data_IF_656039255218
#
_entry.id   IF_656039255218
#
_cell.length_a   1.000
_cell.length_b   1.000
_cell.length_c   1.000
_cell.angle_alpha   90.00
_cell.angle_beta   90.00
_cell.angle_gamma   90.00
#
_symmetry.space_group_name_H-M   'P 1'
#
loop_
_entity.id
_entity.type
_entity.pdbx_description
1 polymer ?
#
# COMPACT_ATOMS: atom_id res chain seq x y z
N UNK A 1 -8.63 -13.53 2.44
CA UNK A 1 -8.37 -13.00 1.18
C UNK A 1 -9.30 -12.35 0.10
N UNK A 2 -9.16 -11.46 -0.76
CA UNK A 2 -10.41 -10.93 -1.71
C UNK A 2 -9.54 -11.27 -2.76
N UNK A 3 -10.05 -12.17 -3.66
CA UNK A 3 -10.02 -13.42 -4.64
C UNK A 3 -9.64 -12.29 -5.75
N UNK A 4 -8.75 -12.62 -6.56
CA UNK A 4 -8.65 -12.01 -7.83
C UNK A 4 -9.26 -12.57 -8.56
N UNK A 5 -10.00 -11.62 -10.24
CA UNK A 5 -10.97 -12.14 -11.24
C UNK A 5 -9.73 -12.80 -11.94
N UNK A 6 -9.69 -13.57 -12.99
CA UNK A 6 -9.06 -13.57 -13.94
C UNK A 6 -8.11 -12.53 -14.70
N UNK A 7 -8.65 -11.59 -14.45
CA UNK A 7 -8.15 -9.86 -14.93
C UNK A 7 -7.46 -9.11 -13.98
N UNK A 8 -6.73 -9.88 -13.27
CA UNK A 8 -6.19 -9.85 -11.71
C UNK A 8 -7.02 -7.95 -11.02
N UNK A 9 -8.14 -8.35 -10.94
CA UNK A 9 -9.09 -7.23 -10.36
C UNK A 9 -9.76 -7.88 -9.18
N UNK A 10 -9.65 -7.18 -7.82
CA UNK A 10 -10.69 -7.66 -6.85
C UNK A 10 -12.43 -8.43 -7.26
N UNK A 11 -12.94 -9.26 -6.89
CA UNK A 11 -13.98 -9.70 -6.85
C UNK A 11 -14.93 -8.60 -6.42
N UNK A 12 -14.57 -7.79 -5.41
CA UNK A 12 -15.53 -6.93 -4.45
C UNK A 12 -14.71 -5.23 -4.47
N UNK A 13 -15.24 -4.19 -4.93
CA UNK A 13 -15.09 -3.24 -4.23
C UNK A 13 -13.97 -3.11 -2.96
N UNK A 14 -12.79 -2.61 -2.74
CA UNK A 14 -12.23 -2.87 -1.96
C UNK A 14 -12.19 -1.56 -1.09
N UNK A 15 -12.67 -1.19 0.00
CA UNK A 15 -13.23 0.22 1.01
C UNK A 15 -11.50 0.76 0.73
N UNK A 16 -11.46 1.88 0.67
CA UNK A 16 -10.44 2.91 1.17
C UNK A 16 -9.87 3.02 2.62
N UNK A 17 -11.32 3.21 3.23
CA UNK A 17 -11.17 3.18 5.19
C UNK A 17 -11.76 1.78 5.17
N UNK A 18 -11.46 1.28 6.67
CA UNK A 18 -12.03 0.33 7.61
C UNK A 18 -11.87 0.64 8.61
N UNK A 19 -13.02 0.39 9.45
CA UNK A 19 -13.06 0.27 11.21
C UNK A 19 -13.43 -1.02 11.78
N UNK A 20 -12.17 -1.06 12.77
CA UNK A 20 -12.85 -2.11 14.25
C UNK A 20 -12.15 -2.03 15.22
N UNK A 21 -13.36 -2.15 16.07
CA UNK A 21 -12.69 -1.92 17.46
C UNK A 21 -12.13 -0.19 18.37
N UNK A 22 -12.87 0.46 17.38
CA UNK A 22 -12.25 2.34 17.46
C UNK A 22 -10.96 2.39 16.51
N UNK A 23 -10.16 1.15 15.57
CA UNK A 23 -9.26 1.53 15.37
C UNK A 23 -9.85 1.87 13.60
N UNK A 24 -8.97 2.72 12.95
CA UNK A 24 -9.29 3.64 11.52
C UNK A 24 -7.79 2.73 10.74
N UNK A 25 -8.47 1.90 9.42
CA UNK A 25 -7.06 1.68 8.50
C UNK A 25 -7.71 2.31 7.85
N UNK A 26 -6.26 2.62 7.09
CA UNK A 26 -6.73 2.93 5.48
C UNK A 26 -5.80 2.39 4.43
N UNK A 27 -6.04 2.15 2.86
CA UNK A 27 -5.67 2.07 2.19
C UNK A 27 -6.02 2.46 0.68
N UNK A 28 -4.87 3.40 0.84
CA UNK A 28 -4.90 3.97 -0.87
C UNK A 28 -4.18 4.33 -1.89
N UNK A 29 -4.44 3.67 -3.22
CA UNK A 29 -3.54 3.71 -4.26
C UNK A 29 -4.60 4.13 -5.40
N UNK A 30 -4.28 5.43 -5.91
CA UNK A 30 -4.77 6.39 -6.94
C UNK A 30 -4.67 5.19 -8.31
N UNK A 31 -3.73 4.92 -8.35
CA UNK A 31 -3.62 4.17 -10.03
C UNK A 31 -3.91 2.79 -9.93
N UNK A 32 -4.33 2.54 -8.87
CA UNK A 32 -5.16 0.74 -8.62
C UNK A 32 -6.08 1.33 -8.70
N UNK A 33 -6.76 2.19 -8.06
CA UNK A 33 -8.47 2.16 -8.28
C UNK A 33 -8.19 2.58 -9.66
N UNK A 34 -8.55 3.61 -10.23
CA UNK A 34 -8.32 3.79 -11.51
C UNK A 34 -8.25 3.31 -12.80
N UNK A 35 -6.65 2.34 -12.61
CA UNK A 35 -7.02 0.96 -13.40
C UNK A 35 -7.93 -0.36 -13.23
N UNK A 36 -8.47 -0.39 -11.93
CA UNK A 36 -9.60 -1.34 -11.71
C UNK A 36 -11.00 -0.58 -12.34
N UNK A 37 -10.89 0.58 -12.51
CA UNK A 37 -12.29 1.18 -12.88
C UNK A 37 -12.38 0.71 -14.34
N UNK A 38 -11.06 1.55 -14.94
CA UNK A 38 -11.10 0.70 -16.26
C UNK A 38 -11.05 -0.80 -16.56
N UNK A 39 -10.49 -1.22 -15.97
CA UNK A 39 -10.61 -2.95 -16.15
C UNK A 39 -11.42 -3.75 -15.95
N UNK A 40 -12.77 -2.96 -14.77
CA UNK A 40 -13.72 -3.28 -14.63
C UNK A 40 -14.77 -3.01 -15.97
N UNK A 41 -14.43 -1.87 -16.71
CA UNK A 41 -15.62 -1.24 -17.43
C UNK A 41 -16.15 -0.66 -17.19
N UNK A 42 -16.13 -0.17 -15.15
CA UNK A 42 -17.42 0.63 -14.32
C UNK A 42 -16.35 1.50 -14.40
N UNK A 43 -16.52 2.75 -15.40
CA UNK A 43 -16.32 4.73 -15.20
C UNK A 43 -16.77 5.16 -13.37
N UNK A 44 -15.62 5.57 -12.88
CA UNK A 44 -15.68 6.10 -11.54
C UNK A 44 -17.16 7.03 -11.49
N UNK A 45 -17.77 7.23 -10.58
CA UNK A 45 -19.08 8.56 -10.76
C UNK A 45 -18.16 9.72 -10.17
N UNK A 46 -18.73 10.49 -10.82
CA UNK A 46 -18.35 12.36 -10.73
C UNK A 46 -18.02 12.39 -8.87
N UNK A 47 -19.04 11.82 -8.04
CA UNK A 47 -18.62 11.58 -6.73
C UNK A 47 -17.51 11.12 -6.21
N UNK A 48 -17.13 9.93 -6.60
CA UNK A 48 -16.04 9.11 -6.23
C UNK A 48 -14.62 9.78 -6.94
N UNK A 49 -14.58 10.25 -7.91
CA UNK A 49 -13.87 11.25 -8.34
C UNK A 49 -13.49 12.35 -7.66
N UNK A 50 -14.39 12.87 -7.28
CA UNK A 50 -14.40 14.05 -6.35
C UNK A 50 -13.70 13.82 -4.61
N UNK A 51 -14.24 12.98 -3.94
CA UNK A 51 -13.70 11.56 -2.97
C UNK A 51 -12.33 11.80 -3.01
N UNK A 52 -11.90 11.23 -4.12
CA UNK A 52 -10.11 10.83 -4.67
C UNK A 52 -9.75 11.68 -4.44
N UNK A 53 -10.14 12.93 -5.62
CA UNK A 53 -9.05 14.22 -5.42
C UNK A 53 -9.20 15.07 -4.22
N UNK A 54 -9.84 15.08 -3.18
CA UNK A 54 -10.02 15.71 -1.74
C UNK A 54 -8.78 14.87 -0.93
N UNK A 55 -8.62 13.61 -1.27
CA UNK A 55 -7.94 12.66 -0.62
C UNK A 55 -6.77 12.60 -0.92
N UNK A 56 -5.96 13.35 -2.04
CA UNK A 56 -4.92 13.54 -2.94
C UNK A 56 -4.80 15.06 -2.45
N UNK A 57 -5.59 15.44 -1.93
CA UNK A 57 -5.69 17.27 -1.18
C UNK A 57 -4.81 17.10 0.16
N UNK A 58 -5.34 16.20 0.68
CA UNK A 58 -5.01 16.09 1.91
C UNK A 58 -4.03 15.29 1.75
N UNK A 59 -3.04 14.25 1.62
CA UNK A 59 -2.08 13.86 1.66
C UNK A 59 -1.37 15.09 0.95
N UNK A 60 -1.35 16.09 0.38
CA UNK A 60 -0.50 16.92 -0.01
C UNK A 60 -0.26 17.96 1.25
N UNK A 61 -1.00 17.98 1.87
CA UNK A 61 -0.81 19.28 2.90
C UNK A 61 0.37 19.36 3.94
N UNK A 62 1.04 20.40 4.00
CA UNK A 62 1.96 20.36 5.01
C UNK A 62 1.83 19.89 6.44
N UNK A 63 0.62 20.22 7.04
CA UNK A 63 0.75 19.66 7.99
C UNK A 63 0.62 18.39 8.47
N UNK A 64 0.19 17.48 7.68
CA UNK A 64 0.12 16.26 7.38
C UNK A 64 0.85 15.17 6.96
N UNK A 65 1.81 15.87 6.10
CA UNK A 65 3.21 15.00 5.45
C UNK A 65 4.27 15.07 6.33
N UNK A 66 4.90 14.56 6.29
CA UNK A 66 6.23 14.39 6.53
C UNK A 66 7.33 13.62 5.69
N UNK A 67 8.13 14.90 5.03
CA UNK A 67 9.11 14.43 4.16
C UNK A 67 10.52 13.98 4.66
N UNK A 68 11.09 12.87 3.97
CA UNK A 68 12.25 12.28 4.52
C UNK A 68 12.84 11.87 3.45
N UNK A 69 14.44 12.51 4.23
CA UNK A 69 15.18 11.96 2.89
C UNK A 69 16.26 11.10 3.54
N UNK A 70 15.85 9.51 2.84
CA UNK A 70 16.65 8.52 3.28
C UNK A 70 18.03 8.32 2.76
N UNK A 71 18.84 7.90 4.06
CA UNK A 71 20.27 8.12 3.64
C UNK A 71 21.06 6.40 3.29
N UNK A 72 22.02 6.65 3.40
CA UNK A 72 22.76 4.58 2.95
C UNK A 72 22.57 4.30 4.59
N UNK A 73 21.74 3.36 5.12
CA UNK A 73 21.59 2.39 6.00
C UNK A 73 20.43 2.82 7.20
N UNK A 74 19.66 3.98 6.73
CA UNK A 74 18.60 4.18 6.95
C UNK A 74 17.46 3.10 7.05
N UNK A 75 17.20 2.81 8.27
CA UNK A 75 15.96 1.46 8.77
C UNK A 75 14.31 2.65 8.51
N UNK A 76 13.81 2.81 8.13
CA UNK A 76 12.18 2.29 8.13
C UNK A 76 11.27 1.65 8.18
N UNK A 77 10.55 1.99 9.41
CA UNK A 77 8.76 1.12 9.99
C UNK A 77 7.68 1.84 9.77
N UNK A 78 7.04 1.03 8.69
CA UNK A 78 6.15 1.73 9.42
C UNK A 78 4.46 0.93 9.07
N UNK A 79 4.26 1.16 9.98
CA UNK A 79 2.83 0.46 9.46
C UNK A 79 1.73 0.88 8.67
N UNK A 80 1.92 -0.13 8.09
CA UNK A 80 1.04 0.12 6.56
C UNK A 80 -0.33 0.42 6.34
N UNK A 81 -1.72 0.07 7.62
CA UNK A 81 -2.74 0.41 7.68
C UNK A 81 -3.16 1.59 8.15
N UNK A 82 -2.45 1.95 8.74
CA UNK A 82 -2.50 3.52 9.33
C UNK A 82 -1.45 4.82 8.40
N UNK A 83 -0.50 4.63 8.08
CA UNK A 83 0.17 5.47 7.31
C UNK A 83 -0.03 5.30 5.90
N UNK A 84 -0.41 6.42 5.31
CA UNK A 84 0.35 6.39 3.71
C UNK A 84 1.53 7.03 2.96
N UNK A 85 2.06 6.68 2.38
CA UNK A 85 3.57 6.74 1.86
C UNK A 85 3.52 6.71 0.47
N UNK A 86 4.56 7.73 0.31
CA UNK A 86 4.90 7.59 -1.55
C UNK A 86 6.15 8.00 -1.40
N UNK A 87 6.85 7.83 -2.95
CA UNK A 87 8.27 8.50 -2.82
C UNK A 87 7.95 9.79 -3.91
N UNK A 88 8.88 10.60 -3.92
CA UNK A 88 9.37 11.37 -5.01
C UNK A 88 9.77 11.09 -6.35
N UNK A 89 9.81 11.87 -6.90
CA UNK A 89 11.01 11.94 -7.73
C UNK A 89 11.80 11.55 -7.85
N UNK A 90 12.78 10.83 -8.16
CA UNK A 90 14.51 10.59 -8.15
C UNK A 90 15.37 10.30 -9.47
N UNK A 91 16.43 11.05 -9.65
CA UNK A 91 16.99 10.47 -10.93
C UNK A 91 18.39 9.51 -10.55
N UNK A 92 18.61 8.08 -11.08
CA UNK A 92 19.66 7.55 -10.82
C UNK A 92 20.68 7.79 -11.57
N UNK A 93 21.92 8.14 -10.73
CA UNK A 93 23.35 7.87 -11.59
C UNK A 93 23.54 7.00 -12.94
N UNK A 94 24.81 7.37 -13.51
CA UNK A 94 24.91 6.42 -14.69
C UNK A 94 25.29 5.23 -14.17
N UNK A 95 25.68 4.76 -13.30
CA UNK A 95 27.06 3.89 -12.30
C UNK A 95 25.92 2.91 -11.40
N UNK A 96 26.54 1.78 -11.73
CA UNK A 96 25.01 0.79 -10.58
C UNK A 96 24.91 0.92 -9.39
N UNK A 97 26.70 1.83 -8.75
CA UNK A 97 26.47 2.08 -7.02
C UNK A 97 25.65 3.37 -6.62
N UNK A 98 25.15 4.16 -8.28
CA UNK A 98 24.76 5.27 -8.07
C UNK A 98 23.09 5.24 -8.22
N UNK A 99 23.14 4.37 -8.48
CA UNK A 99 21.68 3.70 -8.48
C UNK A 99 20.96 3.88 -7.26
N UNK A 100 19.17 4.46 -6.97
CA UNK A 100 18.73 3.99 -5.90
C UNK A 100 18.27 2.69 -5.51
N UNK A 101 18.53 2.60 -3.97
CA UNK A 101 18.40 0.52 -3.94
C UNK A 101 17.50 0.83 -2.78
N UNK A 102 16.23 0.06 -2.56
CA UNK A 102 15.85 -0.05 -1.25
C UNK A 102 15.56 -1.33 -1.08
N UNK A 103 15.65 -1.83 0.06
CA UNK A 103 15.28 -3.12 0.64
C UNK A 103 13.62 -2.65 0.94
N UNK A 104 13.11 -4.32 0.78
CA UNK A 104 11.64 -4.07 1.62
C UNK A 104 11.00 -5.31 1.98
N UNK A 105 10.85 -5.19 3.36
CA UNK A 105 10.36 -6.73 3.78
C UNK A 105 9.13 -6.31 4.60
N UNK A 106 8.39 -7.23 4.57
CA UNK A 106 7.14 -7.23 4.95
C UNK A 106 6.99 -8.30 6.33
N UNK A 107 6.30 -7.59 7.33
CA UNK A 107 6.48 -8.15 8.98
C UNK A 107 5.30 -8.76 9.12
N UNK A 108 4.79 -9.47 9.70
CA UNK A 108 3.74 -10.29 10.39
C UNK A 108 4.20 -10.17 11.93
N UNK A 109 2.79 -9.37 12.10
CA UNK A 109 3.03 -9.74 13.67
C UNK A 109 2.63 -10.76 14.58
N UNK A 110 2.49 -11.22 15.83
CA UNK A 110 1.70 -12.14 16.22
C UNK A 110 0.17 -12.09 16.35
N UNK A 111 0.37 -10.34 17.27
CA UNK A 111 -1.28 -10.17 17.33
C UNK A 111 -1.64 -9.66 15.92
N UNK A 112 -2.55 -9.89 15.38
CA UNK A 112 -2.99 -9.24 14.12
C UNK A 112 -3.34 -7.59 14.45
N UNK A 113 -3.27 -6.75 13.15
CA UNK A 113 -4.11 -5.19 13.41
C UNK A 113 -5.62 -5.86 13.13
N UNK A 114 -6.07 -4.99 14.04
CA UNK A 114 -7.90 -4.99 13.84
C UNK A 114 -8.41 -4.52 12.37
N UNK A 115 -8.37 -5.57 11.85
CA UNK A 115 -9.35 -5.04 10.21
C UNK A 115 -10.87 -5.50 10.40
N UNK A 116 -11.73 -4.10 9.48
CA UNK A 116 -13.37 -4.54 9.06
C UNK A 116 -13.16 -5.64 8.37
N UNK A 117 -14.39 -6.32 8.77
CA UNK A 117 -14.43 -7.74 7.43
C UNK A 117 -14.18 -7.13 5.97
N UNK A 118 -14.56 -6.45 5.62
CA UNK A 118 -14.07 -6.18 4.00
C UNK A 118 -12.65 -5.60 3.94
N UNK A 119 -11.92 -5.42 4.90
CA UNK A 119 -10.93 -4.50 4.32
C UNK A 119 -9.80 -6.16 4.30
N UNK A 120 -9.07 -5.75 3.26
CA UNK A 120 -8.16 -7.07 3.17
C UNK A 120 -7.07 -7.05 3.75
N UNK A 121 -6.64 -8.19 4.51
CA UNK A 121 -5.64 -8.33 5.58
C UNK A 121 -4.07 -8.39 4.70
N UNK A 122 -4.47 -8.85 3.90
CA UNK A 122 -2.92 -8.83 2.47
C UNK A 122 -3.60 -8.33 0.88
N UNK A 123 -2.63 -7.79 0.37
CA UNK A 123 -2.56 -6.83 -0.81
C UNK A 123 -2.30 -7.69 -2.08
N UNK A 124 -3.10 -9.02 -2.13
CA UNK A 124 -2.94 -9.89 -3.29
C UNK A 124 -1.72 -10.31 -3.80
N UNK A 125 -0.24 -10.30 -2.40
CA UNK A 125 0.98 -10.33 -2.54
C UNK A 125 1.05 -11.73 -2.33
N UNK A 126 0.98 -12.83 -3.36
CA UNK A 126 1.17 -14.48 -3.60
C UNK A 126 2.73 -14.20 -3.14
N UNK A 127 3.71 -14.69 -2.25
CA UNK A 127 4.91 -14.56 -1.83
C UNK A 127 5.22 -15.51 -3.20
N UNK A 128 6.52 -15.07 -4.04
CA UNK A 128 7.44 -15.46 -5.08
C UNK A 128 7.37 -17.15 -4.17
N UNK A 129 7.27 -18.63 -5.39
CA UNK A 129 7.82 -19.34 -4.39
C UNK A 129 8.78 -19.69 -4.58
N UNK A 130 10.24 -18.53 -4.54
CA UNK A 130 11.45 -18.56 -4.70
C UNK A 130 12.25 -17.59 -3.25
N UNK A 131 11.43 -17.25 -2.14
CA UNK A 131 11.65 -16.42 -1.29
C UNK A 131 12.07 -18.04 -0.26
N UNK A 132 13.26 -17.42 0.20
CA UNK A 132 13.73 -19.04 0.99
C UNK A 132 13.06 -19.64 2.09
N UNK A 133 12.60 -19.74 3.01
CA UNK A 133 12.30 -20.14 4.04
C UNK A 133 13.46 -19.78 5.12
N UNK A 134 13.70 -18.82 4.80
CA UNK A 134 14.83 -18.01 6.40
C UNK A 134 13.83 -17.63 7.27
N UNK A 135 13.74 -18.61 8.49
CA UNK A 135 13.19 -18.07 9.92
C UNK A 135 12.27 -19.27 10.35
N UNK A 136 13.13 -20.77 10.68
CA UNK A 136 12.62 -21.50 11.27
C UNK A 136 14.51 -21.91 11.97
N UNK A 137 15.01 -20.95 12.12
CA UNK A 137 16.22 -21.17 13.31
C UNK A 137 16.34 -19.67 13.93
N UNK A 138 15.65 -21.13 15.28
CA UNK A 138 15.93 -20.41 16.61
C UNK A 138 14.39 -20.82 17.45
N UNK A 139 14.65 -21.65 18.03
CA UNK A 139 14.28 -22.57 19.12
C UNK A 139 15.31 -22.71 20.06
#
# INVERSE_FOLDING_TARGET
>A
EAALTEHGVSERPIPVFGSKDGVVSCRYIRNQINAGAVKREVPLTTFERAALDFMDEQTRRPDLRLDMDLQAGDIQFINNYTILHSRTGFVDGPDPDQKRHMLRLWLKFPKPWPLGPDFPTHMGYKPSQDTPELLEAER
#
